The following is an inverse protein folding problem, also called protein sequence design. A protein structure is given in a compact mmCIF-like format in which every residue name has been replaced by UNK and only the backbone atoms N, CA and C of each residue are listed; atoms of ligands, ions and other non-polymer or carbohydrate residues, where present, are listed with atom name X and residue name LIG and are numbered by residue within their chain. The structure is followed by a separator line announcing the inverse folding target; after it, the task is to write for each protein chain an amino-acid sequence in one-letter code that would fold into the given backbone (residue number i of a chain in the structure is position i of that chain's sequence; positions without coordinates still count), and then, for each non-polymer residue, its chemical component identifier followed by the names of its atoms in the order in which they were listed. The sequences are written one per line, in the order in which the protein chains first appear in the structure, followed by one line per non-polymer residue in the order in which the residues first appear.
data_IF_134754424357
#
_entry.id   IF_134754424357
#
_cell.length_a   1.000
_cell.length_b   1.000
_cell.length_c   1.000
_cell.angle_alpha   90.00
_cell.angle_beta   90.00
_cell.angle_gamma   90.00
#
_symmetry.space_group_name_H-M   'P 1'
#
loop_
_entity.id
_entity.type
_entity.pdbx_description
1 polymer ?
#
# COMPACT_ATOMS: atom_id res chain seq x y z
N UNK A 1 -13.21 -16.66 -34.97
CA UNK A 1 -13.47 -15.32 -34.79
C UNK A 1 -14.53 -14.71 -33.88
N UNK A 2 -13.83 -15.15 -32.73
CA UNK A 2 -15.20 -14.53 -31.19
C UNK A 2 -14.25 -13.58 -30.40
N UNK A 3 -14.93 -12.57 -30.76
CA UNK A 3 -14.09 -11.35 -29.75
C UNK A 3 -14.46 -11.48 -28.21
N UNK A 4 -13.80 -12.48 -27.29
CA UNK A 4 -14.06 -12.38 -26.01
C UNK A 4 -14.28 -10.97 -25.72
N UNK A 5 -15.69 -10.51 -25.41
CA UNK A 5 -15.74 -8.87 -24.83
C UNK A 5 -15.36 -9.88 -23.05
N UNK A 6 -14.16 -9.24 -22.59
CA UNK A 6 -14.10 -9.00 -21.47
C UNK A 6 -14.22 -8.32 -20.21
N UNK A 7 -15.43 -8.84 -19.75
CA UNK A 7 -16.18 -7.21 -19.27
C UNK A 7 -15.87 -6.75 -18.15
N UNK A 8 -15.08 -5.63 -17.30
CA UNK A 8 -15.44 -5.38 -16.32
C UNK A 8 -17.24 -4.82 -15.94
N UNK A 9 -17.80 -5.41 -15.34
CA UNK A 9 -18.65 -5.06 -14.75
C UNK A 9 -19.20 -4.37 -13.84
N UNK A 10 -18.87 -2.93 -14.03
CA UNK A 10 -19.02 -2.09 -12.81
C UNK A 10 -20.30 -1.57 -12.79
N UNK A 11 -21.01 -1.53 -11.73
CA UNK A 11 -22.67 -2.01 -11.05
C UNK A 11 -23.12 -0.43 -10.77
N UNK A 12 -24.08 0.54 -11.74
CA UNK A 12 -24.56 1.30 -10.89
C UNK A 12 -25.71 1.08 -10.64
N UNK A 13 -25.96 0.41 -9.28
CA UNK A 13 -27.15 0.11 -8.56
C UNK A 13 -26.88 0.64 -7.36
N UNK A 14 -28.01 1.43 -7.17
CA UNK A 14 -28.42 2.38 -6.07
C UNK A 14 -28.07 3.64 -5.84
N UNK A 15 -28.76 4.56 -5.44
CA UNK A 15 -28.22 5.99 -4.52
C UNK A 15 -27.01 6.32 -4.14
N UNK A 16 -26.77 7.15 -4.31
CA UNK A 16 -25.42 7.83 -4.53
C UNK A 16 -24.43 7.06 -4.39
N UNK A 17 -23.99 6.81 -5.82
CA UNK A 17 -23.10 6.86 -6.13
C UNK A 17 -22.34 8.16 -6.19
N UNK A 18 -21.52 8.71 -4.99
CA UNK A 18 -20.40 9.66 -5.09
C UNK A 18 -19.29 9.31 -6.40
N UNK A 19 -19.30 10.70 -6.93
CA UNK A 19 -18.10 10.94 -7.84
C UNK A 19 -16.56 10.31 -7.99
N UNK A 20 -16.65 9.26 -6.44
CA UNK A 20 -15.94 8.52 -6.38
C UNK A 20 -15.72 7.38 -6.83
N UNK A 21 -17.06 6.51 -6.81
CA UNK A 21 -16.88 4.99 -7.24
C UNK A 21 -16.78 5.00 -9.00
N UNK A 22 -17.28 5.90 -9.63
CA UNK A 22 -16.96 6.61 -10.89
C UNK A 22 -15.41 7.09 -11.67
N UNK A 23 -14.70 7.53 -10.13
CA UNK A 23 -13.43 7.77 -10.50
C UNK A 23 -12.57 6.33 -10.16
N UNK A 24 -13.06 4.96 -9.79
CA UNK A 24 -13.00 3.25 -9.40
C UNK A 24 -12.19 2.84 -10.93
N UNK A 25 -13.17 3.20 -12.13
CA UNK A 25 -12.87 3.03 -13.45
C UNK A 25 -12.31 3.68 -14.20
N UNK A 26 -11.86 5.22 -13.87
CA UNK A 26 -11.30 6.06 -15.12
C UNK A 26 -9.16 5.84 -14.31
N UNK A 27 -8.63 5.34 -15.05
CA UNK A 27 -7.20 4.80 -14.84
C UNK A 27 -6.42 6.05 -14.67
N UNK A 28 -5.50 6.35 -13.86
CA UNK A 28 -4.97 7.40 -13.05
C UNK A 28 -5.26 8.35 -12.54
N UNK A 29 -6.69 8.11 -12.38
CA UNK A 29 -7.12 9.08 -11.26
C UNK A 29 -7.30 8.48 -10.19
N UNK A 30 -6.63 9.49 -9.24
CA UNK A 30 -6.83 9.17 -7.52
C UNK A 30 -6.65 10.39 -6.51
N UNK A 31 -8.03 10.82 -5.85
CA UNK A 31 -8.36 11.45 -5.37
C UNK A 31 -7.07 11.74 -3.68
N UNK A 32 -6.47 10.36 -3.29
CA UNK A 32 -5.53 10.16 -2.55
C UNK A 32 -4.33 11.09 -3.15
N UNK A 33 -3.71 11.77 -4.20
CA UNK A 33 -2.45 12.29 -4.68
C UNK A 33 -2.59 13.51 -3.95
N UNK A 34 -4.08 14.22 -3.60
CA UNK A 34 -4.21 15.76 -3.47
C UNK A 34 -4.31 16.00 -1.68
N UNK A 35 -4.40 15.05 -0.52
CA UNK A 35 -4.57 14.71 0.32
C UNK A 35 -3.35 14.19 1.04
N UNK A 36 -2.54 14.76 1.76
CA UNK A 36 -1.21 14.50 2.59
C UNK A 36 -0.41 13.24 2.56
N UNK A 37 0.30 13.06 1.57
CA UNK A 37 1.23 11.71 1.00
C UNK A 37 1.76 10.58 1.40
N UNK A 38 0.93 10.52 2.56
CA UNK A 38 0.58 9.54 4.17
C UNK A 38 -0.41 8.40 3.19
N UNK A 39 -1.05 8.24 2.11
CA UNK A 39 -1.81 6.83 1.71
C UNK A 39 -1.43 6.47 0.62
N UNK A 40 -1.26 5.03 0.85
CA UNK A 40 -0.48 3.83 0.08
C UNK A 40 -0.96 4.46 -1.74
N UNK A 41 -2.40 4.55 -1.79
CA UNK A 41 -3.20 4.96 -3.23
C UNK A 41 -2.77 5.96 -3.97
N UNK A 42 -1.63 6.29 -4.66
CA UNK A 42 -1.48 7.44 -5.48
C UNK A 42 -1.75 7.25 -6.91
N UNK A 43 -1.45 5.95 -7.56
CA UNK A 43 -1.60 5.87 -8.93
C UNK A 43 -3.01 5.55 -9.52
N UNK A 44 -4.38 5.43 -8.79
CA UNK A 44 -5.27 5.19 -9.56
C UNK A 44 -5.15 3.68 -10.40
N UNK A 45 -4.77 3.13 -10.09
CA UNK A 45 -4.31 1.92 -10.74
C UNK A 45 -4.30 0.76 -10.08
N UNK A 46 -4.61 0.71 -8.91
CA UNK A 46 -4.40 -0.25 -7.94
C UNK A 46 -5.26 -1.82 -7.88
N UNK A 47 -6.54 -1.39 -8.27
CA UNK A 47 -7.60 -1.99 -7.95
C UNK A 47 -7.84 -2.36 -9.75
N UNK A 48 -6.98 -1.68 -11.03
CA UNK A 48 -7.91 -2.24 -11.79
C UNK A 48 -6.60 -3.07 -12.82
N UNK A 49 -5.30 -2.74 -11.90
CA UNK A 49 -4.14 -2.95 -12.23
C UNK A 49 -4.07 -5.06 -12.47
N UNK A 50 -5.06 -5.69 -11.29
CA UNK A 50 -5.79 -6.69 -11.48
C UNK A 50 -6.40 -7.10 -12.30
N UNK A 51 -7.20 -6.08 -13.20
CA UNK A 51 -8.27 -6.95 -13.94
C UNK A 51 -8.25 -6.82 -15.53
N UNK A 52 -7.09 -5.68 -15.77
CA UNK A 52 -7.69 -5.50 -17.78
C UNK A 52 -6.03 -5.25 -18.17
N UNK A 53 -5.38 -6.46 -18.72
CA UNK A 53 -4.49 -6.30 -19.58
C UNK A 53 -3.96 -7.40 -20.19
N UNK A 54 -4.83 -7.92 -21.82
CA UNK A 54 -4.26 -8.56 -22.69
C UNK A 54 -4.26 -7.95 -23.68
N UNK A 55 -3.19 -7.50 -24.65
CA UNK A 55 -2.84 -7.78 -26.12
C UNK A 55 -1.34 -7.59 -26.15
N UNK A 56 -1.21 -8.64 -27.28
CA UNK A 56 0.30 -9.04 -27.49
C UNK A 56 1.26 -7.79 -27.54
N UNK A 57 2.09 -7.65 -26.93
CA UNK A 57 3.80 -7.96 -27.46
C UNK A 57 4.44 -7.33 -26.18
N UNK A 58 5.79 -8.16 -26.98
CA UNK A 58 6.87 -8.50 -25.54
C UNK A 58 7.22 -8.12 -24.77
N UNK A 59 7.34 -8.13 -23.32
CA UNK A 59 7.91 -7.27 -22.22
C UNK A 59 7.52 -6.32 -21.98
N UNK A 60 6.31 -6.40 -21.13
CA UNK A 60 6.17 -5.35 -19.16
C UNK A 60 5.22 -6.60 -18.69
N UNK A 61 6.48 -7.11 -17.73
CA UNK A 61 5.51 -8.35 -16.53
C UNK A 61 5.01 -7.26 -15.33
N UNK A 62 3.93 -7.24 -15.81
CA UNK A 62 2.68 -6.21 -14.50
C UNK A 62 1.53 -6.99 -14.71
N UNK A 63 1.32 -7.52 -13.17
CA UNK A 63 0.00 -7.36 -12.23
C UNK A 63 -1.24 -7.67 -12.61
N UNK A 64 -1.69 -8.60 -14.18
CA UNK A 64 -2.70 -9.48 -14.19
C UNK A 64 -2.35 -11.40 -13.81
N UNK A 65 -2.56 -11.51 -11.80
CA UNK A 65 -2.64 -12.87 -11.65
C UNK A 65 -3.69 -13.76 -10.84
N UNK A 66 -4.53 -13.13 -10.38
CA UNK A 66 -5.30 -14.25 -9.50
C UNK A 66 -6.80 -13.96 -10.03
N UNK A 67 -7.47 -13.80 -10.99
CA UNK A 67 -8.75 -14.01 -11.96
C UNK A 67 -9.60 -12.85 -13.06
N UNK A 68 -10.23 -13.25 -13.85
CA UNK A 68 -10.39 -12.32 -14.74
C UNK A 68 -11.72 -11.54 -14.84
N UNK A 69 -12.71 -11.96 -13.63
CA UNK A 69 -13.77 -10.56 -13.49
C UNK A 69 -13.86 -10.32 -11.96
N UNK A 70 -14.62 -9.16 -11.50
CA UNK A 70 -14.62 -8.78 -10.15
C UNK A 70 -16.10 -7.63 -10.33
N UNK A 71 -16.80 -8.22 -9.26
CA UNK A 71 -17.69 -6.69 -8.98
C UNK A 71 -17.64 -6.39 -7.62
N UNK A 72 -18.15 -4.97 -7.23
CA UNK A 72 -17.99 -4.22 -6.68
C UNK A 72 -19.04 -4.16 -5.98
N UNK A 73 -19.14 -4.26 -4.78
CA UNK A 73 -20.42 -3.47 -3.81
C UNK A 73 -19.97 -2.58 -2.74
N UNK A 74 -21.10 -1.39 -3.02
CA UNK A 74 -20.43 -0.19 -2.02
C UNK A 74 -21.44 0.14 -1.21
N UNK A 75 -21.60 0.50 -0.32
CA UNK A 75 -22.90 0.75 0.74
C UNK A 75 -22.37 1.98 1.42
N UNK A 76 -23.00 3.04 1.65
CA UNK A 76 -22.75 4.54 1.64
C UNK A 76 -24.49 4.59 2.79
N UNK A 77 -24.76 5.04 3.57
CA UNK A 77 -25.97 5.36 4.85
C UNK A 77 -27.05 3.88 4.48
N UNK A 78 -27.65 4.20 5.40
CA UNK A 78 -29.13 3.10 5.48
C UNK A 78 -30.24 3.85 3.90
N UNK A 79 -29.46 3.12 3.20
CA UNK A 79 -30.18 3.37 1.58
C UNK A 79 -31.28 2.11 1.73
N UNK A 80 -32.44 2.35 0.93
CA UNK A 80 -33.48 1.60 0.40
C UNK A 80 -32.90 1.28 -0.49
N UNK A 81 -33.50 -0.58 -0.81
CA UNK A 81 -32.90 -1.36 -2.08
C UNK A 81 -33.52 -0.60 -3.30
N UNK A 82 -33.86 0.27 -4.20
CA UNK A 82 -34.56 0.61 -5.18
C UNK A 82 -33.75 1.65 -5.78
N UNK A 83 -33.65 1.38 -7.34
CA UNK A 83 -33.32 2.16 -8.00
C UNK A 83 -34.05 3.49 -8.19
N UNK A 84 -32.81 4.52 -7.88
CA UNK A 84 -33.26 5.93 -7.82
C UNK A 84 -32.82 6.15 -9.24
N UNK A 85 -33.84 5.64 -10.61
CA UNK A 85 -33.66 6.02 -11.74
C UNK A 85 -34.98 7.21 -11.66
N UNK A 86 -34.73 8.82 -11.92
CA UNK A 86 -35.92 10.01 -12.00
C UNK A 86 -36.78 9.88 -13.13
N UNK A 87 -35.39 9.54 -14.66
CA UNK A 87 -35.73 9.54 -15.35
C UNK A 87 -36.12 8.02 -16.62
N UNK A 88 -37.03 8.17 -17.56
CA UNK A 88 -37.42 6.81 -18.30
C UNK A 88 -36.03 6.15 -18.61
N UNK A 89 -35.14 7.28 -18.55
CA UNK A 89 -34.13 6.51 -20.06
C UNK A 89 -32.71 5.87 -18.56
N UNK A 90 -33.10 6.34 -17.61
CA UNK A 90 -32.45 5.80 -16.44
C UNK A 90 -32.63 4.33 -16.08
N UNK A 91 -33.47 4.16 -15.99
CA UNK A 91 -34.85 2.79 -15.76
C UNK A 91 -34.25 2.52 -16.77
N UNK A 92 -34.51 2.49 -18.16
CA UNK A 92 -33.84 1.38 -19.09
C UNK A 92 -32.56 1.13 -18.68
N UNK A 93 -31.50 2.02 -18.89
CA UNK A 93 -30.32 1.95 -18.82
C UNK A 93 -30.15 0.85 -17.56
N UNK A 94 -30.66 1.05 -16.42
CA UNK A 94 -30.64 0.50 -14.57
C UNK A 94 -30.89 -0.92 -15.21
N UNK A 95 -32.32 -1.12 -15.98
CA UNK A 95 -32.58 -2.51 -16.36
C UNK A 95 -31.82 -3.15 -17.04
N UNK A 96 -31.04 -2.77 -18.21
CA UNK A 96 -30.03 -3.41 -19.18
C UNK A 96 -28.83 -3.88 -18.56
N UNK A 97 -28.23 -2.69 -17.69
CA UNK A 97 -27.42 -3.22 -16.71
C UNK A 97 -27.74 -4.62 -15.81
N UNK A 98 -28.98 -4.45 -15.54
CA UNK A 98 -28.92 -5.46 -14.56
C UNK A 98 -28.99 -7.02 -15.12
N UNK A 99 -29.90 -7.13 -16.51
CA UNK A 99 -29.47 -8.39 -17.23
C UNK A 99 -28.52 -8.81 -17.95
N UNK A 100 -27.28 -7.78 -17.90
CA UNK A 100 -26.03 -8.01 -18.04
C UNK A 100 -25.35 -8.84 -16.63
N UNK A 101 -25.66 -8.05 -15.85
CA UNK A 101 -24.84 -8.64 -14.22
C UNK A 101 -25.64 -10.16 -14.37
N UNK A 102 -27.03 -10.21 -14.38
CA UNK A 102 -27.34 -11.78 -14.10
C UNK A 102 -26.64 -12.63 -15.03
N UNK A 103 -26.87 -12.34 -16.18
CA UNK A 103 -26.27 -13.48 -17.32
C UNK A 103 -25.15 -13.87 -16.82
N UNK A 104 -23.71 -13.28 -17.09
CA UNK A 104 -22.75 -13.06 -16.82
C UNK A 104 -22.07 -13.14 -15.44
N UNK A 105 -22.81 -13.12 -14.47
CA UNK A 105 -22.17 -12.71 -12.68
C UNK A 105 -22.17 -13.79 -12.18
N UNK A 106 -22.11 -14.62 -11.21
CA UNK A 106 -22.35 -15.48 -10.20
C UNK A 106 -23.81 -15.50 -9.94
N UNK A 107 -23.97 -14.27 -10.05
CA UNK A 107 -25.73 -14.15 -9.30
C UNK A 107 -25.99 -14.16 -10.73
N UNK A 108 -27.26 -15.28 -10.37
CA UNK A 108 -28.90 -15.66 -11.32
C UNK A 108 -29.76 -15.23 -11.30
N UNK A 109 -30.46 -14.43 -10.50
CA UNK A 109 -31.59 -14.07 -9.61
C UNK A 109 -30.94 -12.38 -8.58
N UNK A 110 -32.14 -11.24 -9.05
CA UNK A 110 -32.29 -10.07 -7.79
C UNK A 110 -31.80 -10.23 -6.92
N UNK A 111 -32.64 -11.39 -5.94
CA UNK A 111 -32.61 -11.77 -4.73
C UNK A 111 -31.14 -12.27 -4.20
N UNK A 112 -30.01 -12.69 -5.10
CA UNK A 112 -28.98 -13.28 -4.75
C UNK A 112 -28.16 -12.39 -4.82
N UNK A 113 -28.20 -11.29 -6.08
CA UNK A 113 -27.40 -10.09 -6.01
C UNK A 113 -27.72 -9.46 -4.77
N UNK A 114 -29.30 -8.80 -4.47
CA UNK A 114 -29.18 -7.71 -3.43
C UNK A 114 -28.72 -8.25 -2.19
N UNK A 115 -28.66 -9.05 -1.85
CA UNK A 115 -28.44 -10.07 -0.41
C UNK A 115 -26.35 -10.08 -0.71
N UNK A 116 -25.90 -9.71 -1.19
CA UNK A 116 -24.56 -9.37 -1.49
C UNK A 116 -24.20 -7.83 -0.48
N UNK A 117 -25.38 -6.79 -0.47
CA UNK A 117 -25.31 -5.70 0.58
C UNK A 117 -25.46 -6.28 1.36
N UNK A 118 -26.68 -6.86 2.09
CA UNK A 118 -26.57 -7.40 3.67
C UNK A 118 -25.41 -7.64 3.99
N UNK A 119 -24.45 -8.45 3.61
CA UNK A 119 -22.71 -8.54 3.92
C UNK A 119 -22.32 -7.67 4.60
N UNK A 120 -22.66 -6.35 4.25
CA UNK A 120 -22.34 -4.82 5.01
C UNK A 120 -23.20 -4.79 6.02
N UNK A 121 -22.46 -5.50 7.34
CA UNK A 121 -22.97 -5.15 8.58
C UNK A 121 -22.97 -3.59 8.87
N UNK A 122 -22.20 -2.84 8.55
CA UNK A 122 -21.96 -1.37 8.94
C UNK A 122 -22.91 -0.50 7.54
N UNK A 123 -23.24 0.82 8.22
CA UNK A 123 -23.56 1.73 7.45
C UNK A 123 -22.85 2.55 6.42
N UNK A 124 -21.42 2.15 6.14
CA UNK A 124 -20.33 2.33 5.39
C UNK A 124 -20.03 0.93 4.83
N UNK A 125 -19.41 0.75 3.96
CA UNK A 125 -18.46 -0.54 3.54
C UNK A 125 -18.70 -1.11 1.87
N UNK A 126 -17.40 -1.46 1.88
CA UNK A 126 -17.31 -2.34 0.60
C UNK A 126 -16.73 -3.34 0.07
N UNK A 127 -17.64 -4.19 -0.86
CA UNK A 127 -17.32 -5.52 -0.98
C UNK A 127 -16.82 -6.01 -2.26
N UNK A 128 -15.58 -6.61 -2.31
CA UNK A 128 -15.29 -7.12 -3.84
C UNK A 128 -15.15 -8.81 -3.49
N UNK A 129 -16.02 -9.44 -5.20
CA UNK A 129 -15.86 -10.60 -5.05
C UNK A 129 -15.11 -10.71 -6.65
N UNK A 130 -14.17 -11.42 -6.52
CA UNK A 130 -13.35 -11.78 -7.99
C UNK A 130 -13.68 -13.19 -7.96
N UNK A 131 -13.83 -13.83 -9.64
CA UNK A 131 -14.40 -14.96 -10.21
C UNK A 131 -13.71 -15.09 -11.02
N UNK A 132 -13.60 -16.42 -11.28
CA UNK A 132 -13.07 -16.62 -12.27
C UNK A 132 -11.61 -16.71 -12.30
N UNK A 133 -11.14 -17.09 -11.54
CA UNK A 133 -9.93 -17.39 -10.96
C UNK A 133 -8.92 -18.48 -11.67
N UNK A 134 -7.47 -17.83 -11.95
CA UNK A 134 -6.99 -17.99 -13.07
C UNK A 134 -6.23 -19.59 -12.21
N UNK A 135 -6.12 -20.37 -13.67
CA UNK A 135 -5.59 -21.54 -13.40
C UNK A 135 -4.16 -21.86 -14.30
N UNK A 136 -3.63 -23.04 -13.25
CA UNK A 136 -2.66 -23.43 -13.56
C UNK A 136 -2.43 -24.32 -15.01
N UNK A 137 -1.26 -24.56 -15.66
CA UNK A 137 -1.43 -24.95 -17.00
C UNK A 137 -1.97 -26.68 -16.10
N UNK A 138 -2.23 -26.87 -15.26
CA UNK A 138 -2.96 -28.57 -14.50
C UNK A 138 -4.28 -28.36 -14.32
N UNK A 139 -4.42 -27.62 -14.55
CA UNK A 139 -6.84 -27.02 -14.35
C UNK A 139 -6.33 -26.42 -13.06
N UNK A 140 -5.53 -26.48 -12.45
CA UNK A 140 -5.90 -25.87 -10.39
C UNK A 140 -5.82 -24.77 -10.14
N UNK A 141 -6.43 -24.40 -9.49
CA UNK A 141 -5.74 -22.98 -9.39
C UNK A 141 -4.80 -22.38 -8.43
N UNK A 142 -4.74 -21.23 -8.60
CA UNK A 142 -3.25 -20.82 -8.12
C UNK A 142 -3.05 -20.95 -6.61
N UNK A 143 -4.34 -20.45 -6.13
CA UNK A 143 -4.33 -20.31 -4.95
C UNK A 143 -5.41 -21.15 -4.44
N UNK A 144 -4.50 -21.84 -3.03
CA UNK A 144 -4.60 -22.96 -2.17
C UNK A 144 -5.09 -22.45 -0.69
N UNK A 145 -6.72 -23.46 -1.11
CA UNK A 145 -7.67 -22.63 0.36
C UNK A 145 -8.35 -23.65 0.98
N UNK A 146 -7.47 -25.17 0.60
CA UNK A 146 -8.12 -26.29 1.10
C UNK A 146 -6.76 -26.97 1.77
N UNK A 147 -5.62 -26.76 1.84
CA UNK A 147 -4.57 -27.45 2.07
C UNK A 147 -4.52 -27.20 4.20
N UNK A 148 -4.21 -25.61 3.88
CA UNK A 148 -4.88 -25.06 5.42
C UNK A 148 -6.25 -24.02 5.73
N UNK A 149 -7.10 -24.45 6.33
CA UNK A 149 -8.48 -24.38 6.56
C UNK A 149 -8.47 -22.75 7.28
N UNK A 150 -7.38 -22.04 7.65
CA UNK A 150 -7.03 -20.73 8.33
C UNK A 150 -6.14 -20.10 7.15
N UNK A 151 -6.04 -20.13 6.03
CA UNK A 151 -4.61 -19.77 5.31
C UNK A 151 -5.42 -19.84 3.50
N UNK A 152 -4.72 -18.97 2.81
CA UNK A 152 -4.69 -18.76 1.25
C UNK A 152 -3.13 -19.45 0.94
N UNK A 153 -2.97 -20.06 0.65
CA UNK A 153 -1.33 -21.00 0.07
C UNK A 153 -1.24 -20.44 -1.40
N UNK A 154 0.35 -20.24 -1.76
CA UNK A 154 0.55 -20.58 -3.23
C UNK A 154 0.36 -21.92 -3.35
N UNK A 155 0.08 -22.67 -4.31
CA UNK A 155 0.17 -23.49 -5.00
C UNK A 155 1.55 -23.54 -5.17
N UNK A 156 2.94 -24.24 -4.99
CA UNK A 156 3.98 -24.54 -5.45
C UNK A 156 4.44 -24.31 -6.97
N UNK A 157 4.75 -23.15 -7.74
CA UNK A 157 4.87 -23.37 -9.08
C UNK A 157 6.03 -24.16 -9.37
N UNK A 158 6.37 -25.26 -9.96
CA UNK A 158 7.57 -26.12 -10.27
C UNK A 158 8.19 -25.12 -11.04
N UNK A 159 8.41 -23.69 -10.97
CA UNK A 159 9.26 -22.93 -11.66
C UNK A 159 10.19 -22.68 -11.26
N UNK A 160 11.32 -23.29 -11.41
CA UNK A 160 12.84 -23.44 -10.63
C UNK A 160 13.10 -22.07 -11.34
N UNK A 161 12.18 -20.96 -12.15
CA UNK A 161 13.05 -19.80 -12.78
C UNK A 161 13.24 -18.78 -11.72
N UNK A 162 13.06 -18.38 -10.39
CA UNK A 162 13.85 -17.11 -10.00
C UNK A 162 15.19 -17.57 -9.92
N UNK A 163 16.28 -16.79 -10.30
CA UNK A 163 17.73 -17.29 -10.80
C UNK A 163 18.24 -16.62 -9.34
N UNK A 164 17.63 -16.79 -8.48
CA UNK A 164 18.40 -16.40 -7.45
C UNK A 164 19.19 -17.72 -6.47
N UNK A 165 18.41 -18.74 -6.53
CA UNK A 165 18.91 -20.08 -5.57
C UNK A 165 19.03 -21.26 -6.12
N UNK A 166 20.35 -21.54 -6.51
CA UNK A 166 20.24 -22.48 -7.40
C UNK A 166 20.37 -23.90 -6.99
N UNK A 167 20.12 -23.96 -5.74
CA UNK A 167 20.05 -25.43 -4.76
C UNK A 167 18.64 -25.55 -4.18
N UNK A 168 17.59 -27.03 -4.69
CA UNK A 168 16.73 -27.16 -4.45
C UNK A 168 16.69 -27.89 -2.82
N UNK A 169 16.82 -27.56 -1.77
CA UNK A 169 15.94 -27.95 -0.60
C UNK A 169 15.65 -26.70 0.18
N UNK A 170 14.47 -26.24 0.18
CA UNK A 170 14.61 -24.59 0.56
C UNK A 170 13.30 -24.43 1.03
N UNK A 171 12.86 -24.34 2.42
CA UNK A 171 11.69 -23.85 2.96
C UNK A 171 12.16 -22.36 2.51
N UNK A 172 10.99 -21.81 1.86
CA UNK A 172 10.80 -20.59 1.29
C UNK A 172 10.73 -19.71 2.70
N UNK A 173 10.86 -18.48 3.09
CA UNK A 173 10.44 -17.72 4.34
C UNK A 173 8.58 -17.73 3.64
N UNK A 174 8.72 -18.03 5.19
CA UNK A 174 6.52 -18.12 5.01
C UNK A 174 6.07 -17.45 4.41
N UNK A 175 6.56 -15.74 3.98
CA UNK A 175 5.50 -14.81 4.10
C UNK A 175 5.51 -14.76 2.21
N UNK A 176 6.34 -15.59 1.44
CA UNK A 176 6.83 -16.12 0.35
C UNK A 176 5.49 -17.30 -0.41
N UNK A 177 4.97 -18.85 0.38
CA UNK A 177 4.13 -18.71 0.29
C UNK A 177 2.37 -18.60 0.81
N UNK A 178 2.92 -18.32 1.88
CA UNK A 178 1.22 -18.52 3.25
C UNK A 178 1.05 -16.69 2.88
N UNK A 179 -0.16 -16.45 2.69
CA UNK A 179 -0.57 -15.08 2.52
C UNK A 179 -1.06 -14.70 4.27
N UNK A 180 -1.47 -15.65 5.22
CA UNK A 180 -1.40 -15.14 6.42
C UNK A 180 -0.01 -14.51 6.70
N UNK A 181 1.11 -15.47 6.59
CA UNK A 181 2.33 -14.42 6.76
C UNK A 181 2.62 -13.56 6.12
N UNK A 182 2.51 -13.57 5.21
CA UNK A 182 2.61 -12.26 4.24
C UNK A 182 1.76 -10.65 4.60
N UNK A 183 0.39 -11.24 4.98
CA UNK A 183 -0.61 -10.38 5.68
C UNK A 183 -0.19 -9.68 7.09
N UNK A 184 0.61 -10.08 8.13
CA UNK A 184 0.97 -10.45 9.11
C UNK A 184 2.14 -8.94 9.30
N UNK A 185 3.42 -8.94 7.90
CA UNK A 185 3.94 -8.09 7.62
C UNK A 185 4.03 -7.12 6.49
N UNK A 186 2.74 -7.02 6.02
CA UNK A 186 2.33 -6.23 5.07
C UNK A 186 2.85 -4.51 5.07
N UNK A 187 2.39 -4.58 6.63
CA UNK A 187 2.46 -2.67 7.32
C UNK A 187 3.29 -2.55 8.23
N UNK A 188 4.27 -1.69 8.34
CA UNK A 188 5.19 -1.59 9.47
C UNK A 188 4.04 -1.07 10.57
N UNK A 189 2.79 -0.19 10.22
CA UNK A 189 2.57 0.03 11.88
C UNK A 189 0.60 -0.38 11.51
N UNK A 190 0.72 -1.48 11.93
CA UNK A 190 -0.83 -2.33 11.39
C UNK A 190 -1.57 -2.07 12.46
N UNK A 191 -2.80 -1.16 11.80
CA UNK A 191 -3.68 -0.55 12.63
C UNK A 191 -5.52 -1.55 11.91
N UNK A 192 -5.08 -2.05 10.82
CA UNK A 192 -6.48 -2.78 10.26
C UNK A 192 -6.41 -3.92 10.90
N UNK A 193 -7.59 -4.63 11.03
CA UNK A 193 -8.16 -5.90 11.51
C UNK A 193 -8.02 -7.04 10.42
N UNK A 194 -7.37 -7.81 10.24
CA UNK A 194 -7.36 -8.88 8.90
C UNK A 194 -7.79 -9.64 9.23
N UNK A 195 -9.07 -10.60 8.68
CA UNK A 195 -9.08 -11.78 8.51
C UNK A 195 -9.32 -12.70 7.59
N UNK A 196 -8.85 -13.91 7.74
CA UNK A 196 -8.41 -14.71 6.23
C UNK A 196 -9.39 -16.09 6.34
N UNK A 197 -9.68 -16.28 5.76
CA UNK A 197 -10.89 -17.98 6.08
C UNK A 197 -11.54 -17.48 7.46
N UNK A 198 -12.23 -16.36 7.85
CA UNK A 198 -12.74 -16.14 8.61
C UNK A 198 -12.23 -16.35 10.42
N UNK A 199 -10.61 -16.66 10.25
CA UNK A 199 -9.86 -16.15 11.78
C UNK A 199 -9.12 -15.17 11.33
N UNK A 200 -8.94 -14.26 12.58
CA UNK A 200 -7.95 -13.24 12.38
C UNK A 200 -6.52 -13.30 12.18
N UNK A 201 -6.33 -12.43 11.13
CA UNK A 201 -4.44 -12.73 11.66
C UNK A 201 -3.73 -12.00 12.20
N UNK A 202 -2.16 -12.20 13.12
CA UNK A 202 -1.76 -12.21 14.45
C UNK A 202 -0.92 -11.31 13.21
N UNK A 203 -1.06 -9.67 13.33
CA UNK A 203 -0.60 -8.75 12.73
C UNK A 203 0.77 -8.48 13.34
N UNK A 204 2.04 -8.36 13.05
CA UNK A 204 3.42 -7.97 13.73
C UNK A 204 3.89 -6.65 13.55
N UNK A 205 4.36 -5.78 14.37
CA UNK A 205 5.27 -4.80 14.47
C UNK A 205 7.03 -5.70 14.05
N UNK A 206 7.53 -5.87 13.22
CA UNK A 206 8.70 -6.54 12.95
C UNK A 206 9.73 -6.09 14.08
N UNK A 207 9.70 -4.97 14.39
CA UNK A 207 10.78 -4.27 14.90
C UNK A 207 10.56 -4.81 17.01
N UNK A 208 9.61 -5.23 17.39
CA UNK A 208 9.11 -5.47 18.60
C UNK A 208 9.29 -7.16 18.54
N UNK A 209 9.42 -8.46 17.22
CA UNK A 209 9.80 -9.44 17.77
C UNK A 209 11.39 -9.57 17.24
N UNK A 210 12.20 -8.73 17.32
CA UNK A 210 13.88 -8.59 17.44
C UNK A 210 14.24 -8.76 18.32
N UNK A 211 15.57 -9.26 18.84
CA UNK A 211 16.08 -8.91 19.95
C UNK A 211 17.67 -8.11 19.39
N UNK A 212 17.45 -7.46 20.64
CA UNK A 212 18.30 -5.99 21.32
C UNK A 212 17.70 -5.08 20.16
N UNK A 213 17.33 -5.06 19.31
CA UNK A 213 16.46 -4.08 18.41
C UNK A 213 17.15 -2.44 18.88
N UNK A 214 17.93 -1.83 18.06
CA UNK A 214 18.55 -0.55 17.70
C UNK A 214 18.01 0.43 16.77
N UNK A 215 18.07 1.53 16.98
CA UNK A 215 17.80 2.71 15.98
C UNK A 215 18.93 3.38 15.69
N UNK A 216 18.51 4.12 14.01
CA UNK A 216 19.88 5.01 13.76
C UNK A 216 18.92 6.00 12.90
N UNK A 217 19.61 7.33 13.20
CA UNK A 217 18.85 8.24 12.13
C UNK A 217 20.18 8.65 11.52
N UNK A 218 19.49 8.40 10.02
CA UNK A 218 20.20 8.57 8.76
C UNK A 218 19.79 10.25 8.20
N UNK A 219 20.40 10.76 8.20
CA UNK A 219 19.94 12.41 7.47
C UNK A 219 20.63 12.34 6.06
N UNK A 220 19.15 12.46 5.29
CA UNK A 220 19.07 12.42 3.60
C UNK A 220 18.89 13.58 3.19
N UNK A 221 20.20 13.80 2.44
CA UNK A 221 20.31 15.19 1.50
C UNK A 221 19.29 15.15 0.72
N UNK A 222 18.88 14.14 -0.44
CA UNK A 222 18.14 13.99 -1.12
C UNK A 222 16.77 14.25 -0.62
N UNK A 223 16.39 13.81 0.39
CA UNK A 223 15.01 13.76 1.29
C UNK A 223 14.80 15.75 1.59
N UNK A 224 15.44 16.50 1.72
CA UNK A 224 15.69 17.68 2.51
C UNK A 224 15.73 18.29 1.17
N UNK A 225 16.72 18.07 -0.32
CA UNK A 225 16.07 18.86 -1.22
C UNK A 225 14.87 19.06 -1.97
N UNK A 226 14.54 17.34 -1.69
CA UNK A 226 13.19 17.31 -2.13
C UNK A 226 11.89 18.31 -1.63
N UNK A 227 11.73 18.34 -0.57
CA UNK A 227 11.08 19.07 0.24
C UNK A 227 11.24 20.24 0.45
N UNK A 228 12.71 21.07 -0.20
CA UNK A 228 12.80 22.00 -0.95
C UNK A 228 11.91 22.73 -1.62
N UNK A 229 12.51 21.69 -2.56
CA UNK A 229 11.59 21.88 -4.07
C UNK A 229 10.54 21.61 -4.41
N UNK A 230 9.75 20.93 -3.41
CA UNK A 230 7.88 21.25 -3.07
C UNK A 230 7.66 22.51 -2.14
N UNK A 231 7.87 22.54 -1.22
CA UNK A 231 7.88 24.45 -1.08
C UNK A 231 7.85 25.47 -1.83
N UNK A 232 9.19 24.97 -2.65
CA UNK A 232 9.17 26.02 -4.02
C UNK A 232 8.23 26.11 -4.41
N UNK A 233 7.56 25.44 -5.02
CA UNK A 233 6.31 24.70 -5.93
C UNK A 233 5.32 24.85 -5.24
N UNK A 234 5.22 25.20 -3.91
CA UNK A 234 3.93 25.64 -3.39
C UNK A 234 4.04 26.89 -3.10
N UNK A 235 5.00 27.79 -2.88
CA UNK A 235 4.63 28.89 -3.01
C UNK A 235 4.89 29.57 -4.13
N UNK A 236 5.02 29.60 -5.23
CA UNK A 236 5.11 29.94 -6.90
C UNK A 236 3.34 29.85 -6.97
N UNK A 237 3.08 28.39 -6.87
CA UNK A 237 1.28 28.45 -6.61
C UNK A 237 0.68 28.71 -6.37
N UNK A 238 0.98 29.52 -4.81
CA UNK A 238 0.18 30.53 -3.82
C UNK A 238 0.78 31.68 -4.72
N UNK A 239 1.72 32.02 -5.26
CA UNK A 239 1.60 33.38 -6.45
C UNK A 239 0.73 33.19 -7.61
N UNK A 240 0.69 32.30 -8.07
CA UNK A 240 -0.12 32.52 -9.36
C UNK A 240 -2.03 32.59 -8.90
N UNK A 241 -2.21 32.01 -8.14
CA UNK A 241 -3.40 31.78 -7.24
C UNK A 241 -3.71 33.60 -6.85
N UNK A 242 -2.85 34.27 -6.28
CA UNK A 242 -2.95 35.72 -5.70
C UNK A 242 -3.31 36.00 -6.63
N UNK A 243 -2.31 36.21 -7.89
CA UNK A 243 -2.45 36.66 -9.40
C UNK A 243 -4.31 36.47 -9.86
N UNK A 244 -4.39 35.21 -9.84
CA UNK A 244 -5.83 35.12 -10.70
C UNK A 244 -7.08 36.26 -9.19
N UNK A 245 -6.26 35.65 -8.37
CA UNK A 245 -7.66 36.23 -7.00
C UNK A 245 -7.35 37.87 -7.23
N UNK A 246 -6.37 38.24 -7.26
CA UNK A 246 -6.44 39.71 -7.56
C UNK A 246 -7.56 40.49 -9.16
N UNK A 247 -7.10 39.65 -10.01
CA UNK A 247 -7.50 40.03 -11.39
C UNK A 247 -8.65 39.67 -11.58
N UNK A 248 -9.89 38.72 -10.55
CA UNK A 248 -11.41 38.72 -10.60
C UNK A 248 -11.71 39.68 -9.60
N UNK A 249 -11.58 39.63 -8.62
CA UNK A 249 -11.62 41.09 -7.58
C UNK A 249 -11.34 42.48 -8.32
N UNK A 250 -10.38 42.70 -8.63
CA UNK A 250 -10.85 43.65 -9.66
C UNK A 250 -11.48 43.90 -10.65
N UNK A 251 -12.03 42.80 -11.46
CA UNK A 251 -13.15 42.63 -12.49
C UNK A 251 -14.05 42.83 -11.84
N UNK A 252 -14.46 42.36 -10.86
CA UNK A 252 -15.71 42.53 -9.48
C UNK A 252 -16.11 43.80 -9.51
N UNK A 253 -14.78 44.35 -8.95
CA UNK A 253 -14.71 45.86 -8.41
C UNK A 253 -15.52 46.76 -9.87
N UNK A 254 -14.87 46.80 -10.78
CA UNK A 254 -15.40 47.19 -12.48
C UNK A 254 -16.37 47.04 -12.82
N UNK A 255 -17.05 45.90 -12.52
CA UNK A 255 -18.07 45.58 -12.88
C UNK A 255 -19.56 46.42 -11.58
N UNK A 256 -18.86 46.35 -10.40
CA UNK A 256 -19.34 47.45 -9.58
C UNK A 256 -20.05 48.56 -9.13
N UNK A 257 -18.73 49.40 -9.57
CA UNK A 257 -18.67 50.71 -10.27
C UNK A 257 -20.13 51.04 -11.71
N UNK A 258 -19.77 50.17 -12.54
CA UNK A 258 -19.97 50.53 -13.93
C UNK A 258 -21.62 50.30 -13.68
N UNK A 259 -21.79 49.38 -12.46
CA UNK A 259 -24.05 49.40 -12.37
C UNK A 259 -24.17 49.51 -10.87
N UNK A 260 -23.62 50.91 -10.93
CA UNK A 260 -23.81 51.03 -9.73
C UNK A 260 -24.83 52.03 -9.27
N UNK A 261 -25.94 51.83 -8.75
CA UNK A 261 -27.35 52.21 -8.37
C UNK A 261 -28.17 51.55 -9.12
N UNK A 262 -27.63 50.70 -10.46
CA UNK A 262 -28.99 49.99 -11.09
C UNK A 262 -29.73 48.69 -10.72
N UNK A 263 -30.58 49.43 -10.79
CA UNK A 263 -32.16 48.26 -10.55
C UNK A 263 -32.17 46.88 -11.37
N UNK A 264 -31.66 46.65 -12.60
CA UNK A 264 -32.21 45.82 -13.20
C UNK A 264 -31.53 44.43 -12.50
N UNK A 265 -32.07 43.33 -12.45
CA UNK A 265 -32.06 42.06 -12.02
C UNK A 265 -31.12 41.80 -12.83
N UNK A 266 -30.57 41.52 -13.99
CA UNK A 266 -29.22 40.86 -14.26
C UNK A 266 -28.34 41.51 -13.97
N UNK A 267 -28.03 42.89 -14.03
CA UNK A 267 -26.68 43.83 -13.55
C UNK A 267 -26.49 43.25 -11.92
N UNK A 268 -27.57 43.02 -11.21
CA UNK A 268 -27.67 42.33 -10.25
C UNK A 268 -27.14 41.13 -9.37
N UNK A 269 -27.23 40.15 -11.01
CA UNK A 269 -27.13 38.86 -10.75
C UNK A 269 -25.37 38.81 -11.45
N UNK A 270 -25.39 39.88 -12.57
CA UNK A 270 -23.74 39.52 -12.71
C UNK A 270 -22.73 40.27 -11.53
N UNK A 271 -22.92 41.40 -11.04
CA UNK A 271 -22.39 41.56 -10.01
C UNK A 271 -22.06 40.66 -8.86
N UNK A 272 -23.13 39.99 -8.26
CA UNK A 272 -22.93 38.85 -7.62
C UNK A 272 -22.50 37.59 -7.43
N UNK A 273 -22.91 37.17 -8.53
CA UNK A 273 -22.11 36.20 -9.56
C UNK A 273 -20.00 36.81 -9.65
N UNK A 274 -19.55 37.89 -10.31
CA UNK A 274 -18.20 38.11 -10.21
C UNK A 274 -17.69 38.21 -8.62
N UNK A 275 -18.75 38.94 -7.69
CA UNK A 275 -18.19 38.82 -6.28
C UNK A 275 -18.07 37.44 -5.95
N UNK A 276 -18.83 36.61 -5.82
CA UNK A 276 -18.51 34.96 -5.53
C UNK A 276 -17.77 34.30 -5.89
N UNK A 277 -17.35 34.29 -7.26
CA UNK A 277 -15.91 34.44 -8.19
C UNK A 277 -14.55 34.67 -7.53
N UNK A 278 -14.74 35.77 -7.24
CA UNK A 278 -14.00 36.79 -6.64
C UNK A 278 -13.52 36.15 -5.22
N UNK A 279 -14.41 35.86 -4.12
CA UNK A 279 -14.19 35.21 -3.09
C UNK A 279 -14.03 33.60 -2.81
N UNK A 280 -14.49 32.83 -3.64
CA UNK A 280 -14.17 31.50 -4.23
C UNK A 280 -12.18 31.48 -4.54
N UNK A 281 -11.95 32.54 -5.35
CA UNK A 281 -10.45 32.66 -5.68
C UNK A 281 -9.63 32.71 -4.28
N UNK A 282 -10.11 33.73 -3.69
CA UNK A 282 -9.36 34.03 -2.09
C UNK A 282 -9.16 33.33 -1.10
N UNK A 283 -10.40 32.26 -1.08
CA UNK A 283 -10.43 31.05 -0.57
C UNK A 283 -9.51 30.25 -0.35
N UNK A 284 -9.64 30.12 -1.81
CA UNK A 284 -8.64 29.10 -2.30
C UNK A 284 -6.83 29.60 -2.12
N UNK A 285 -6.63 30.94 -2.24
CA UNK A 285 -5.48 31.51 -1.88
C UNK A 285 -4.89 30.98 -0.35
N UNK A 286 -6.02 31.49 0.45
CA UNK A 286 -5.67 31.12 1.82
C UNK A 286 -5.72 29.41 2.41
N UNK A 287 -6.27 28.58 1.37
CA UNK A 287 -5.72 27.09 1.46
C UNK A 287 -4.71 26.90 1.32
N UNK A 288 -4.10 27.67 0.06
CA UNK A 288 -2.70 27.33 -0.19
C UNK A 288 -1.54 28.03 0.50
N UNK A 289 -1.93 29.11 1.11
CA UNK A 289 -0.98 29.75 1.92
C UNK A 289 -0.89 28.55 3.11
N UNK A 290 -2.15 28.03 3.62
CA UNK A 290 -1.80 27.35 5.35
C UNK A 290 -1.36 26.18 4.35
N UNK A 291 -1.16 25.73 3.22
CA UNK A 291 -0.34 24.30 2.72
C UNK A 291 1.19 24.98 3.00
N UNK A 292 1.36 26.15 2.12
CA UNK A 292 2.82 26.32 2.57
C UNK A 292 3.57 26.53 3.76
N UNK A 293 2.99 27.04 4.64
CA UNK A 293 2.66 27.37 5.82
C UNK A 293 3.32 26.02 6.85
N UNK A 294 2.49 24.74 6.49
CA UNK A 294 2.29 23.56 6.77
C UNK A 294 3.98 23.53 6.57
N UNK A 295 4.15 23.36 5.32
CA UNK A 295 5.47 22.75 4.47
C UNK A 295 6.60 23.19 5.08
N UNK A 296 6.77 24.43 5.43
CA UNK A 296 7.33 25.54 5.56
C UNK A 296 7.71 25.05 7.10
N UNK A 297 6.54 24.37 8.41
CA UNK A 297 6.86 24.05 9.55
C UNK A 297 7.94 22.50 9.45
N UNK A 298 7.11 21.87 8.30
CA UNK A 298 7.90 20.36 8.26
C UNK A 298 8.81 20.64 8.09
N UNK A 299 9.37 21.65 7.11
CA UNK A 299 11.24 21.61 6.49
C UNK A 299 12.02 22.07 7.75
N UNK A 300 11.59 22.39 8.89
CA UNK A 300 12.26 22.74 10.07
C UNK A 300 12.81 21.73 10.80
N UNK A 301 11.97 20.17 10.49
CA UNK A 301 12.17 18.92 11.11
C UNK A 301 13.13 18.17 10.58
N UNK A 302 14.16 17.64 11.45
CA UNK A 302 15.55 16.96 10.47
C UNK A 302 14.98 16.02 9.45
N UNK A 303 15.33 15.72 8.00
CA UNK A 303 14.73 15.41 6.98
C UNK A 303 15.94 13.80 7.03
N UNK A 304 15.69 13.12 7.92
CA UNK A 304 15.79 11.92 8.44
C UNK A 304 15.25 10.26 8.11
N UNK A 305 16.07 9.21 7.62
CA UNK A 305 15.39 8.36 7.35
C UNK A 305 15.46 7.44 8.81
N UNK A 306 14.83 6.58 9.66
CA UNK A 306 15.12 5.92 10.49
C UNK A 306 15.42 4.27 10.07
N UNK A 307 16.69 3.97 10.61
CA UNK A 307 16.69 2.58 10.32
C UNK A 307 16.48 1.95 11.79
N UNK A 308 16.28 0.89 11.18
CA UNK A 308 15.65 -0.04 12.74
C UNK A 308 16.81 -1.84 12.61
N UNK A 309 17.76 -2.43 13.31
CA UNK A 309 17.80 -3.41 13.06
C UNK A 309 18.09 -4.08 14.50
N UNK A 310 17.75 -5.23 14.22
CA UNK A 310 17.33 -6.22 15.85
C UNK A 310 17.92 -7.98 15.23
N UNK A 311 18.22 -8.45 15.51
CA UNK A 311 18.62 -10.01 16.03
C UNK A 311 17.51 -10.37 15.56
N UNK A 312 17.20 -11.63 14.32
CA UNK A 312 16.08 -12.76 14.17
C UNK A 312 16.27 -13.43 15.25
N UNK A 313 16.02 -13.79 16.57
CA UNK A 313 16.48 -14.98 17.55
C UNK A 313 16.05 -16.47 17.45
N UNK A 314 14.81 -16.14 16.91
CA UNK A 314 13.13 -16.96 16.81
C UNK A 314 13.66 -17.66 15.06
N UNK A 315 13.94 -17.36 14.09
CA UNK A 315 14.28 -17.79 12.94
C UNK A 315 15.60 -17.30 12.37
N UNK A 316 16.63 -17.19 13.11
CA UNK A 316 17.93 -16.98 11.89
C UNK A 316 18.09 -17.32 10.62
N UNK A 317 17.29 -17.81 9.80
CA UNK A 317 17.49 -17.67 8.25
C UNK A 317 16.87 -16.77 7.94
N UNK A 318 15.70 -16.66 8.48
CA UNK A 318 14.83 -14.80 7.88
C UNK A 318 15.46 -13.64 8.33
N UNK A 319 16.52 -13.59 7.39
CA UNK A 319 17.62 -12.23 7.89
C UNK A 319 17.39 -11.16 6.24
N UNK A 320 18.09 -10.36 6.37
CA UNK A 320 18.02 -9.09 5.78
C UNK A 320 17.04 -7.97 5.92
N UNK A 321 16.56 -7.10 4.84
CA UNK A 321 16.43 -5.56 5.32
C UNK A 321 14.53 -6.10 4.64
N UNK A 322 14.00 -5.31 5.46
CA UNK A 322 12.30 -5.25 5.50
C UNK A 322 12.25 -3.70 5.01
N UNK A 323 11.63 -3.10 3.67
CA UNK A 323 11.70 -1.79 3.11
C UNK A 323 10.21 -1.31 2.57
N UNK A 324 9.93 -0.54 3.98
CA UNK A 324 8.47 0.19 3.57
C UNK A 324 8.52 1.30 3.08
N UNK A 325 6.89 1.20 2.15
CA UNK A 325 6.83 3.16 1.63
C UNK A 325 5.80 3.56 1.92
N UNK A 326 5.48 4.57 3.22
CA UNK A 326 4.48 4.96 3.64
C UNK A 326 3.71 3.68 3.90
N UNK A 327 4.47 3.22 5.48
CA UNK A 327 4.06 2.06 5.89
C UNK A 327 3.41 0.51 5.16
N UNK A 328 3.57 0.89 3.71
CA UNK A 328 3.53 -0.23 3.22
C UNK A 328 4.67 -1.13 2.75
N UNK A 329 4.56 -2.32 2.93
CA UNK A 329 6.07 -3.06 2.92
C UNK A 329 6.41 -3.45 1.49
N UNK A 330 7.69 -3.32 0.75
CA UNK A 330 7.81 -3.12 -1.13
C UNK A 330 8.70 -4.49 -1.16
N UNK A 331 9.69 -4.16 -0.29
CA UNK A 331 10.62 -5.16 -0.62
C UNK A 331 10.90 -5.79 0.82
N UNK A 332 11.48 -7.40 0.88
CA UNK A 332 11.35 -8.02 2.25
C UNK A 332 12.78 -8.95 1.77
N UNK A 333 13.65 -9.31 2.95
CA UNK A 333 14.68 -10.60 2.73
C UNK A 333 15.69 -10.20 2.14
N UNK A 334 15.52 -8.50 2.21
CA UNK A 334 16.96 -8.10 0.98
C UNK A 334 18.09 -7.98 1.62
N UNK A 335 19.51 -8.72 1.12
CA UNK A 335 20.17 -9.36 1.67
C UNK A 335 20.97 -7.55 1.71
N UNK A 336 21.87 -6.92 2.06
CA UNK A 336 23.33 -6.06 1.96
C UNK A 336 24.24 -5.98 2.41
N UNK A 337 25.53 -5.69 2.04
CA UNK A 337 26.72 -5.28 2.23
C UNK A 337 27.32 -6.98 2.76
N UNK A 338 27.45 -6.58 4.40
CA UNK A 338 28.20 -8.07 4.48
C UNK A 338 27.41 -9.32 4.56
N UNK A 339 26.12 -8.99 4.36
CA UNK A 339 25.43 -9.78 4.51
C UNK A 339 25.13 -10.82 2.73
N UNK A 340 25.78 -10.30 2.12
CA UNK A 340 25.97 -10.91 1.00
C UNK A 340 26.98 -11.36 0.40
N UNK A 341 27.82 -11.75 1.23
CA UNK A 341 29.44 -12.01 0.76
C UNK A 341 28.89 -13.87 1.85
N UNK A 342 30.39 -14.62 1.41
CA UNK A 342 29.85 -16.22 2.28
C UNK A 342 30.32 -15.78 3.75
N UNK A 343 30.64 -14.67 3.91
CA UNK A 343 30.61 -14.79 5.53
C UNK A 343 29.52 -14.76 6.93
N UNK A 344 29.68 -15.38 7.71
CA UNK A 344 28.69 -15.34 8.58
C UNK A 344 28.41 -14.30 9.43
N UNK A 345 29.12 -13.03 8.89
CA UNK A 345 28.78 -11.33 9.13
C UNK A 345 27.85 -11.22 9.21
N UNK A 346 26.71 -10.41 9.89
CA UNK A 346 25.19 -9.97 9.81
C UNK A 346 24.59 -10.49 9.76
N UNK A 347 24.73 -12.09 9.51
CA UNK A 347 23.48 -13.12 9.56
C UNK A 347 22.92 -13.19 10.31
N UNK A 348 21.72 -13.20 10.79
CA UNK A 348 20.47 -13.37 11.51
C UNK A 348 19.93 -12.10 11.57
N UNK A 349 20.86 -10.66 10.95
CA UNK A 349 20.09 -9.48 11.73
C UNK A 349 19.06 -8.87 10.33
N UNK A 350 17.92 -8.60 10.98
CA UNK A 350 16.95 -7.97 10.27
C UNK A 350 16.96 -6.52 10.27
N UNK A 351 16.75 -5.73 9.46
CA UNK A 351 16.53 -4.00 9.08
C UNK A 351 15.46 -3.65 8.69
N UNK A 352 14.80 -2.62 9.29
CA UNK A 352 13.67 -2.44 8.78
C UNK A 352 13.70 -0.38 8.50
N UNK A 353 12.95 0.02 7.59
CA UNK A 353 12.92 1.11 7.30
C UNK A 353 11.41 1.97 6.26
N UNK A 354 10.94 2.71 7.13
CA UNK A 354 9.94 3.34 6.18
C UNK A 354 10.26 4.88 5.63
N UNK A 355 10.10 4.50 3.78
CA UNK A 355 10.55 5.24 3.46
C UNK A 355 9.28 6.07 2.69
N UNK A 356 9.01 7.77 3.34
CA UNK A 356 7.87 8.29 2.51
C UNK A 356 7.93 8.61 1.10
N UNK A 357 6.76 8.70 0.50
CA UNK A 357 6.81 8.89 -1.25
C UNK A 357 8.21 9.73 -1.26
N UNK A 358 8.22 10.98 -1.12
CA UNK A 358 8.82 12.01 -1.46
C UNK A 358 10.29 11.71 -2.04
N UNK A 359 10.76 10.60 -0.95
CA UNK A 359 12.14 9.96 -1.12
C UNK A 359 11.90 8.92 -2.13
N UNK A 360 11.13 7.96 -1.92
CA UNK A 360 11.25 7.02 -3.14
C UNK A 360 9.51 6.84 -3.20
N UNK A 361 9.46 6.32 -4.91
CA UNK A 361 8.19 6.35 -5.20
C UNK A 361 8.15 4.19 -5.45
N UNK A 362 7.28 3.54 -5.49
CA UNK A 362 7.31 2.55 -5.51
C UNK A 362 7.35 2.02 -7.13
N UNK A 363 7.35 1.00 -8.01
CA UNK A 363 7.00 0.99 -9.23
C UNK A 363 5.50 0.37 -9.24
N UNK A 364 4.76 0.28 -10.96
CA UNK A 364 3.87 0.07 -11.18
C UNK A 364 3.31 -0.73 -10.23
N UNK A 365 3.62 -2.14 -9.79
CA UNK A 365 3.10 -3.51 -8.74
C UNK A 365 3.43 -3.18 -7.34
N UNK A 366 4.52 -1.83 -7.02
CA UNK A 366 4.71 -1.62 -5.72
C UNK A 366 5.31 -3.20 -5.23
N UNK A 367 6.18 -3.85 -6.11
CA UNK A 367 7.51 -4.61 -5.44
C UNK A 367 8.54 -4.33 -5.83
N UNK A 368 8.72 -3.23 -5.98
CA UNK A 368 10.08 -2.46 -6.21
C UNK A 368 10.21 -0.70 -5.99
N UNK A 369 11.18 -0.33 -6.14
CA UNK A 369 10.85 1.03 -6.26
C UNK A 369 11.74 1.68 -7.82
N UNK A 370 10.99 3.27 -8.47
CA UNK A 370 10.81 3.04 -9.29
C UNK A 370 12.48 3.77 -9.99
N UNK A 371 13.11 4.39 -8.72
CA UNK A 371 14.45 5.18 -8.69
C UNK A 371 15.09 4.37 -8.32
N UNK A 372 15.49 3.32 -9.04
CA UNK A 372 17.03 2.30 -9.24
C UNK A 372 17.70 3.05 -8.37
N UNK A 373 18.26 4.30 -8.75
CA UNK A 373 19.73 4.85 -8.39
C UNK A 373 19.61 5.23 -6.74
N UNK A 374 18.51 5.85 -6.29
CA UNK A 374 18.48 6.50 -5.11
C UNK A 374 18.05 5.41 -3.70
N UNK A 375 17.13 4.24 -4.75
CA UNK A 375 17.34 2.55 -4.32
C UNK A 375 19.00 2.18 -4.11
N UNK A 376 19.59 2.13 -4.63
CA UNK A 376 20.81 1.59 -4.22
C UNK A 376 21.93 2.67 -2.94
N UNK A 377 21.44 3.68 -3.59
CA UNK A 377 21.85 4.64 -2.48
C UNK A 377 21.26 4.19 -1.24
N UNK A 378 20.36 4.50 -0.69
CA UNK A 378 19.15 3.89 0.42
C UNK A 378 20.19 2.50 1.05
N UNK A 379 20.23 1.32 0.31
CA UNK A 379 20.91 0.04 0.30
C UNK A 379 22.22 0.33 0.74
N UNK A 380 23.13 1.36 0.15
CA UNK A 380 25.00 1.23 1.16
C UNK A 380 24.73 2.17 2.32
N UNK A 381 23.72 3.07 2.44
CA UNK A 381 23.36 3.88 4.05
C UNK A 381 22.94 2.80 4.66
N UNK A 382 22.25 1.71 4.37
CA UNK A 382 21.65 0.79 5.16
C UNK A 382 22.76 -0.11 5.67
N UNK A 383 23.33 -0.51 4.98
CA UNK A 383 24.55 -1.31 5.07
C UNK A 383 26.06 -0.77 5.78
N UNK A 384 25.84 0.30 5.34
CA UNK A 384 26.96 1.64 6.63
C UNK A 384 26.53 1.42 7.61
N UNK A 385 25.29 1.31 8.11
CA UNK A 385 24.51 1.20 9.39
C UNK A 385 24.39 0.11 9.94
N UNK A 386 24.39 -1.13 9.18
CA UNK A 386 24.54 -2.43 9.86
C UNK A 386 25.48 -3.30 10.08
N UNK A 387 26.76 -2.39 8.95
CA UNK A 387 28.16 -2.74 10.37
C UNK A 387 28.13 -2.39 11.73
N UNK A 388 27.71 -0.70 11.88
CA UNK A 388 27.72 0.12 12.96
C UNK A 388 26.94 -0.86 14.08
N UNK A 389 25.20 -1.14 13.61
CA UNK A 389 24.68 -2.06 14.56
C UNK A 389 25.41 -3.12 14.99
N UNK A 390 26.31 -4.03 13.86
CA UNK A 390 26.94 -5.03 14.14
C UNK A 390 27.74 -5.15 15.53
N UNK A 391 28.59 -4.01 14.82
CA UNK A 391 29.99 -3.38 16.23
C UNK A 391 29.72 -3.00 17.65
N UNK A 392 28.67 -2.74 17.17
CA UNK A 392 27.93 -2.36 18.60
C UNK A 392 26.86 -3.26 19.16
N UNK A 393 27.06 -4.19 18.97
CA UNK A 393 26.08 -5.62 19.67
C UNK A 393 27.58 -6.16 20.45
N UNK A 394 28.93 -6.10 19.53
CA UNK A 394 30.21 -6.96 20.02
C UNK A 394 30.05 -8.39 19.73
N UNK A 395 29.43 -9.06 19.23
CA UNK A 395 29.37 -10.19 19.43
C UNK A 395 30.73 -11.31 18.53
N UNK A 396 31.40 -10.57 17.95
CA UNK A 396 32.47 -11.16 17.42
C UNK A 396 33.96 -10.72 17.66
N UNK A 397 34.13 -10.52 19.21
CA UNK A 397 35.30 -10.30 19.88
C UNK A 397 36.48 -10.94 19.43
N UNK A 398 36.14 -12.45 19.68
CA UNK A 398 37.14 -13.51 19.33
C UNK A 398 36.89 -14.32 18.40
N UNK A 399 35.95 -13.41 17.09
CA UNK A 399 35.62 -13.74 15.80
C UNK A 399 34.01 -15.02 15.95
N UNK A 400 34.60 -15.96 14.82
CA UNK A 400 33.74 -16.83 15.03
C UNK A 400 33.21 -17.88 15.64
N UNK A 401 34.18 -18.21 16.80
CA UNK A 401 33.54 -18.85 18.39
C UNK A 401 32.46 -17.96 18.86
N UNK A 402 32.67 -16.37 19.33
CA UNK A 402 31.67 -15.97 20.31
C UNK A 402 30.12 -15.92 18.98
N UNK A 403 30.14 -16.00 17.70
CA UNK A 403 29.30 -15.56 17.20
C UNK A 403 28.39 -17.50 17.34
N UNK A 404 29.10 -18.68 17.50
CA UNK A 404 28.42 -19.99 17.64
C UNK A 404 27.95 -19.90 18.66
N UNK A 405 28.86 -19.44 19.81
CA UNK A 405 28.36 -19.21 21.18
C UNK A 405 27.14 -18.61 21.53
N UNK A 406 27.14 -17.82 21.08
CA UNK A 406 25.78 -16.61 20.76
C UNK A 406 24.56 -17.43 20.23
N UNK A 407 24.69 -17.99 19.00
CA UNK A 407 23.65 -18.84 18.34
C UNK A 407 23.32 -20.37 19.18
N UNK A 408 24.39 -20.67 19.41
CA UNK A 408 23.85 -22.18 20.42
C UNK A 408 23.35 -21.55 21.46
N UNK A 409 23.55 -20.66 22.12
CA UNK A 409 22.85 -19.99 23.30
C UNK A 409 21.64 -19.86 23.22
N UNK A 410 21.27 -19.58 22.20
CA UNK A 410 19.63 -19.54 21.60
C UNK A 410 19.22 -21.25 21.25
N UNK A 411 19.90 -22.05 21.11
CA UNK A 411 19.18 -23.67 20.63
C UNK A 411 19.54 -24.05 19.37
N UNK A 412 20.33 -23.12 18.68
CA UNK A 412 20.99 -23.21 17.37
C UNK A 412 22.16 -24.48 17.70
N UNK A 413 21.75 -25.26 17.55
CA UNK A 413 22.68 -26.44 17.91
C UNK A 413 23.52 -27.07 16.42
N UNK A 414 22.56 -27.22 15.51
CA UNK A 414 22.98 -27.68 14.19
C UNK A 414 24.07 -26.84 13.61
N UNK A 415 25.15 -27.80 13.02
CA UNK A 415 25.89 -27.16 11.89
C UNK A 415 25.74 -26.13 10.60
N UNK A 416 24.31 -26.30 10.01
CA UNK A 416 23.36 -26.13 8.90
C UNK A 416 22.46 -25.00 9.60
N UNK A 417 23.14 -23.67 8.36
CA UNK A 417 22.55 -22.03 9.35
C UNK A 417 20.92 -22.54 9.06
N UNK A 418 20.23 -22.74 8.31
CA UNK A 418 19.05 -23.15 8.29
C UNK A 418 17.94 -23.96 8.90
N UNK A 419 18.83 -24.48 9.82
CA UNK A 419 18.21 -25.70 10.83
C UNK A 419 17.44 -25.02 11.81
N UNK A 420 16.17 -25.05 12.28
CA UNK A 420 15.36 -24.78 13.61
C UNK A 420 16.24 -24.73 14.55
N UNK A 421 15.94 -23.39 15.27
CA UNK A 421 16.46 -23.88 17.01
C UNK A 421 15.67 -24.56 17.51
N UNK A 422 16.35 -25.52 18.33
CA UNK A 422 15.97 -26.61 19.40
C UNK A 422 15.13 -26.06 20.22
N UNK A 423 13.75 -26.85 20.26
CA UNK A 423 12.57 -26.70 21.29
C UNK A 423 12.61 -26.70 22.38
N UNK A 424 14.19 -27.50 23.41
CA UNK A 424 13.90 -27.59 24.75
C UNK A 424 13.61 -26.40 25.46
N UNK A 425 12.83 -26.63 26.37
CA UNK A 425 12.21 -25.27 27.07
C UNK A 425 13.55 -24.31 27.53
N UNK A 426 14.66 -24.33 28.27
CA UNK A 426 15.57 -23.33 28.14
C UNK A 426 16.00 -22.65 27.21
N UNK A 427 15.75 -23.03 25.89
CA UNK A 427 15.88 -23.04 24.78
C UNK A 427 14.91 -21.81 23.76
N UNK A 428 13.91 -22.04 23.97
CA UNK A 428 12.53 -21.51 23.71
C UNK A 428 12.23 -20.49 24.98
N UNK A 429 12.12 -20.69 26.09
CA UNK A 429 12.28 -19.58 27.49
C UNK A 429 12.96 -18.30 26.79
N UNK A 430 14.23 -18.41 26.93
CA UNK A 430 15.04 -17.46 26.61
C UNK A 430 15.03 -16.68 24.83
N UNK A 431 14.64 -17.41 24.03
CA UNK A 431 14.20 -16.77 22.90
C UNK A 431 13.14 -15.85 22.97
N UNK A 432 12.02 -16.65 23.59
CA UNK A 432 10.78 -16.16 23.63
C UNK A 432 10.20 -15.14 25.09
N UNK A 433 11.62 -14.81 25.59
CA UNK A 433 12.00 -13.70 26.55
C UNK A 433 12.42 -12.42 26.34
N UNK A 434 13.23 -13.11 25.11
CA UNK A 434 14.17 -11.92 24.30
C UNK A 434 13.49 -10.67 23.45
N UNK A 435 12.09 -10.94 22.91
CA UNK A 435 11.29 -10.97 22.23
C UNK A 435 9.95 -10.64 22.60
N UNK A 436 8.89 -9.66 21.96
CA UNK A 436 7.38 -8.97 22.49
C UNK A 436 6.38 -9.58 21.60
N UNK A 437 5.90 -9.93 22.17
CA UNK A 437 3.96 -10.19 21.04
C UNK A 437 3.70 -9.20 21.05
N UNK A 438 3.05 -8.78 19.60
CA UNK A 438 2.32 -7.92 19.50
C UNK A 438 0.74 -8.28 19.50
N UNK A 439 0.25 -8.40 20.48
CA UNK A 439 -1.36 -8.84 20.42
C UNK A 439 -2.74 -7.05 20.27
N UNK A 440 -3.20 -7.32 19.24
CA UNK A 440 -4.07 -6.03 19.27
C UNK A 440 -5.39 -6.68 19.24
N UNK A 441 -6.44 -5.72 20.41
CA UNK A 441 -7.24 -5.56 21.44
C UNK A 441 -8.29 -6.12 19.78
N UNK A 442 -9.47 -6.80 20.74
CA UNK A 442 -10.34 -7.82 19.84
C UNK A 442 -11.16 -6.32 19.62
N UNK A 443 -11.66 -5.02 20.56
CA UNK A 443 -12.61 -4.33 20.49
C UNK A 443 -11.95 -3.54 19.96
#
# INVERSE_FOLDING_TARGET
MGAECRRVCYINLINHFSEEARNVIIFGKSLKRSVDGSSIGMYGNGLKSYVLYTDLTNIIRGSMRIGSDMILFTRREAIDKSPLASSPEELKKHELEMQIILKYSPFRCNKDFFSQFDKIKGETGTLVIIYNMKLLDTGAPELDINTDPRDILLMASSDKDDPMEPHADIELPPEKRSLRAYVSILYSDPRMKVYIQGRKVQTKRLLDILYAARRYNFASKTFRMRAERDLAKAKNDVKIAELRAREAESKARDCELRYEGSKDPEHLKLVRRLNNAAAELRNLVTLRQNTVARKQKALKEPKTLTFYFGMNVVNRACDGMFIYNCSRLIKMYQRIGPQQDSSMMCRGVVGIVDVPYMVLEPTHNKQDFADAKEFRQLMRAMADHLMQYWDDLSIDKNGSEDINRFWKSFGYLSARWRDPPSNEEKYARKRYSCVSICVQCGK
#
